data_IF_487897325671
#
_entry.id   IF_487897325671
#
_cell.length_a   1.000
_cell.length_b   1.000
_cell.length_c   1.000
_cell.angle_alpha   90.00
_cell.angle_beta   90.00
_cell.angle_gamma   90.00
#
_symmetry.space_group_name_H-M   'P 1'
#
loop_
_entity.id
_entity.type
_entity.pdbx_description
1 polymer ?
#
# COMPACT_ATOMS: atom_id res chain seq x y z
N UNK A 1 -4.00 12.13 -23.48
CA UNK A 1 -3.75 10.58 -23.87
C UNK A 1 -3.33 10.61 -22.37
N UNK A 2 -2.02 10.94 -21.82
CA UNK A 2 -1.50 10.62 -20.86
C UNK A 2 -2.20 10.69 -19.18
N UNK A 3 -3.05 11.85 -19.38
CA UNK A 3 -3.95 12.05 -18.37
C UNK A 3 -4.90 11.22 -18.19
N UNK A 4 -5.81 10.81 -18.84
CA UNK A 4 -6.37 9.44 -19.32
C UNK A 4 -6.02 8.05 -18.77
N UNK A 5 -4.42 7.73 -19.04
CA UNK A 5 -3.92 6.60 -18.46
C UNK A 5 -3.76 6.72 -17.18
N UNK A 6 -3.37 7.84 -16.57
CA UNK A 6 -3.54 7.94 -15.14
C UNK A 6 -4.60 7.84 -14.24
N UNK A 7 -5.34 8.63 -14.97
CA UNK A 7 -6.60 8.18 -14.32
C UNK A 7 -6.77 6.84 -14.23
N UNK A 8 -6.83 6.00 -15.65
CA UNK A 8 -7.59 4.67 -15.47
C UNK A 8 -7.06 4.15 -13.98
N UNK A 9 -5.46 4.45 -14.63
CA UNK A 9 -4.33 3.49 -13.69
C UNK A 9 -4.80 3.72 -11.76
N UNK A 10 -5.20 4.39 -11.65
CA UNK A 10 -5.95 5.22 -10.37
C UNK A 10 -7.16 4.18 -9.72
N UNK A 11 -7.74 4.55 -10.81
CA UNK A 11 -8.99 3.81 -10.95
C UNK A 11 -8.86 2.11 -9.99
N UNK A 12 -7.86 1.65 -11.31
CA UNK A 12 -7.83 0.32 -11.18
C UNK A 12 -7.09 0.37 -9.62
N UNK A 13 -5.87 1.00 -8.97
CA UNK A 13 -5.44 0.47 -8.45
C UNK A 13 -6.18 0.79 -6.66
N UNK A 14 -7.11 1.84 -7.09
CA UNK A 14 -7.98 2.37 -5.63
C UNK A 14 -8.93 1.22 -6.01
N UNK A 15 -9.85 0.34 -6.78
CA UNK A 15 -10.56 -0.68 -6.69
C UNK A 15 -9.41 -2.09 -6.22
N UNK A 16 -8.60 -2.32 -6.39
CA UNK A 16 -7.95 -3.07 -5.90
C UNK A 16 -7.43 -3.22 -4.51
N UNK A 17 -7.36 -1.62 -4.20
CA UNK A 17 -7.25 -1.45 -2.56
C UNK A 17 -9.15 -1.70 -1.76
N UNK A 18 -10.02 -1.11 -2.48
CA UNK A 18 -11.46 -1.21 -2.03
C UNK A 18 -11.61 -3.22 -1.76
N UNK A 19 -11.20 -3.79 -3.08
CA UNK A 19 -11.27 -4.89 -2.67
C UNK A 19 -10.93 -5.45 -1.66
N UNK A 20 -9.30 -5.37 -1.63
CA UNK A 20 -8.47 -5.95 -0.19
C UNK A 20 -8.92 -5.38 1.03
N UNK A 21 -9.42 -4.18 1.27
CA UNK A 21 -10.29 -3.95 2.67
C UNK A 21 -11.49 -4.67 2.78
N UNK A 22 -12.53 -5.11 1.82
CA UNK A 22 -13.41 -6.03 1.98
C UNK A 22 -13.12 -7.31 2.15
N UNK A 23 -12.03 -7.96 1.78
CA UNK A 23 -11.35 -9.35 2.15
C UNK A 23 -10.57 -9.38 3.49
N UNK A 24 -10.27 -8.16 3.75
CA UNK A 24 -9.56 -8.00 5.53
C UNK A 24 -10.62 -8.27 6.28
N UNK A 25 -12.18 -7.51 5.87
CA UNK A 25 -13.27 -7.64 6.83
C UNK A 25 -14.30 -9.00 6.76
N UNK A 26 -13.92 -10.02 5.84
CA UNK A 26 -14.34 -11.13 5.55
C UNK A 26 -13.66 -12.02 5.85
N UNK A 27 -12.27 -11.95 6.03
CA UNK A 27 -11.30 -12.71 6.48
C UNK A 27 -11.06 -13.08 7.94
N UNK A 28 -11.52 -14.37 8.53
CA UNK A 28 -10.90 -14.56 9.60
C UNK A 28 -9.60 -15.00 10.43
N UNK A 29 -8.69 -15.71 9.29
CA UNK A 29 -7.26 -15.60 9.79
C UNK A 29 -6.87 -14.69 9.74
N UNK A 30 -6.17 -14.46 10.69
CA UNK A 30 -4.75 -13.73 10.97
C UNK A 30 -3.57 -13.49 10.39
N UNK A 31 -3.20 -14.55 9.84
CA UNK A 31 -2.05 -14.14 8.70
C UNK A 31 -2.38 -13.55 7.09
N UNK A 32 -3.69 -14.37 6.79
CA UNK A 32 -4.17 -13.46 5.85
C UNK A 32 -4.48 -11.80 6.12
N UNK A 33 -4.90 -11.90 7.06
CA UNK A 33 -4.87 -10.09 7.56
C UNK A 33 -4.03 -9.47 7.26
N UNK A 34 -2.82 -10.06 8.14
CA UNK A 34 -1.53 -9.19 7.91
C UNK A 34 -0.56 -9.03 6.44
N UNK A 35 -1.09 -10.50 5.81
CA UNK A 35 -0.26 -9.81 4.32
C UNK A 35 -1.51 -9.01 3.58
N UNK A 36 -2.91 -8.72 3.69
CA UNK A 36 -3.42 -7.93 3.53
C UNK A 36 -3.39 -6.37 3.35
N UNK A 37 -3.31 -5.90 5.14
CA UNK A 37 -2.97 -4.74 5.88
C UNK A 37 -1.39 -4.29 4.82
N UNK A 38 -0.35 -5.60 4.54
CA UNK A 38 0.50 -4.94 3.06
C UNK A 38 0.50 -4.62 2.07
N UNK A 39 -0.64 -5.38 1.81
CA UNK A 39 -1.49 -4.51 0.44
C UNK A 39 -1.95 -3.59 -0.04
N UNK A 40 -2.97 -3.35 1.34
CA UNK A 40 -3.42 -2.07 1.11
C UNK A 40 -2.48 -0.56 1.31
N UNK A 41 -1.38 -1.03 2.55
CA UNK A 41 -0.28 -0.14 2.86
C UNK A 41 0.56 0.32 1.26
N UNK A 42 0.87 -0.52 0.26
CA UNK A 42 1.81 -0.28 -0.92
C UNK A 42 0.25 -0.04 -1.91
N UNK A 43 -0.65 -0.21 -1.77
CA UNK A 43 -1.97 0.29 -2.45
C UNK A 43 -2.21 2.00 -2.63
N UNK A 44 -1.62 2.41 -1.14
CA UNK A 44 -1.79 3.71 -0.97
C UNK A 44 -0.55 4.70 -1.27
N UNK A 45 0.77 3.91 -1.70
CA UNK A 45 1.56 4.62 -1.49
C UNK A 45 1.61 4.52 -3.48
N UNK A 46 1.15 3.80 -3.95
CA UNK A 46 0.92 3.09 -5.43
C UNK A 46 -0.32 4.78 -5.98
N UNK A 47 -1.11 4.53 -5.22
CA UNK A 47 -2.15 6.30 -5.32
C UNK A 47 -1.42 7.33 -5.21
N UNK A 48 -0.53 7.86 -4.26
CA UNK A 48 -0.03 8.75 -4.34
C UNK A 48 1.11 9.24 -5.25
N UNK A 49 1.56 7.81 -5.74
CA UNK A 49 2.80 7.86 -6.60
C UNK A 49 2.04 8.85 -7.94
N UNK A 50 0.91 8.33 -8.46
CA UNK A 50 -0.23 8.23 -9.55
C UNK A 50 -0.54 9.81 -9.47
N UNK A 51 -0.80 10.07 -8.36
CA UNK A 51 -0.58 11.56 -7.99
C UNK A 51 -0.11 12.13 -8.26
N UNK A 52 1.01 11.91 -7.71
CA UNK A 52 2.08 12.89 -7.61
C UNK A 52 2.85 13.29 -9.33
N UNK A 53 2.64 12.68 -10.17
CA UNK A 53 2.55 12.54 -11.46
C UNK A 53 2.07 13.72 -12.43
N UNK A 54 0.82 13.99 -11.73
CA UNK A 54 0.11 15.58 -12.00
C UNK A 54 0.35 16.47 -11.08
N UNK A 55 0.97 16.21 -9.56
CA UNK A 55 1.18 17.11 -9.54
C UNK A 55 2.63 17.87 -9.16
N UNK A 56 3.60 18.41 -9.91
CA UNK A 56 5.19 18.54 -9.88
C UNK A 56 5.58 18.78 -9.13
N UNK A 57 5.70 18.66 -7.43
CA UNK A 57 6.26 18.81 -6.52
C UNK A 57 7.16 18.04 -6.48
N UNK A 58 9.11 18.58 -6.18
CA UNK A 58 10.24 17.98 -6.10
C UNK A 58 9.94 17.33 -4.60
N UNK A 59 9.69 17.54 -3.62
CA UNK A 59 9.30 16.81 -2.47
C UNK A 59 8.59 15.54 -2.12
N UNK A 60 7.92 15.27 -3.55
CA UNK A 60 6.60 14.48 -3.41
C UNK A 60 7.92 12.88 -3.64
N UNK A 61 8.84 12.84 -4.24
CA UNK A 61 9.70 11.86 -4.29
C UNK A 61 10.07 11.03 -2.85
N UNK A 62 10.53 11.99 -2.25
CA UNK A 62 11.15 11.85 -0.94
C UNK A 62 10.36 11.33 0.16
N UNK A 63 8.98 12.03 -0.08
CA UNK A 63 7.61 11.37 0.40
C UNK A 63 7.48 10.05 0.76
N UNK A 64 7.67 9.59 -0.98
CA UNK A 64 6.91 8.05 -1.10
C UNK A 64 8.03 7.59 -1.13
N UNK A 65 9.46 7.39 -0.54
CA UNK A 65 10.36 6.71 -0.17
C UNK A 65 10.34 6.60 1.61
N UNK A 66 10.20 8.08 1.74
CA UNK A 66 9.96 7.49 3.60
C UNK A 66 9.30 6.83 3.56
N UNK A 67 8.00 7.19 2.99
CA UNK A 67 6.61 6.12 3.16
C UNK A 67 6.74 4.68 3.26
N UNK A 68 7.47 4.63 1.82
CA UNK A 68 7.45 3.00 1.61
C UNK A 68 8.25 2.23 2.34
N UNK A 69 9.79 3.02 2.98
CA UNK A 69 10.66 2.31 3.79
C UNK A 69 10.40 2.28 5.53
N UNK A 70 9.95 3.95 6.05
CA UNK A 70 9.46 3.53 7.37
C UNK A 70 7.74 3.24 7.44
N UNK A 71 7.40 3.48 6.97
CA UNK A 71 5.85 2.70 7.18
C UNK A 71 5.30 2.13 6.70
N UNK A 72 6.28 1.46 5.29
CA UNK A 72 5.97 0.05 5.15
C UNK A 72 6.35 -1.21 5.20
N UNK A 73 7.84 -0.86 5.11
CA UNK A 73 9.03 -2.24 5.26
C UNK A 73 8.96 -2.49 6.55
N UNK A 74 9.05 -1.41 7.85
CA UNK A 74 9.07 -1.43 9.48
C UNK A 74 8.09 -2.09 9.65
N UNK A 75 6.68 -1.89 9.83
CA UNK A 75 5.34 -2.66 10.49
C UNK A 75 5.44 -3.78 9.45
N UNK A 76 5.39 -4.10 8.60
CA UNK A 76 5.94 -5.79 7.84
C UNK A 76 6.09 -6.75 8.76
N UNK A 77 7.70 -6.03 8.71
CA UNK A 77 8.82 -7.06 9.26
C UNK A 77 8.32 -7.35 11.54
N UNK A 78 7.79 -5.82 11.63
CA UNK A 78 7.31 -6.05 13.03
C UNK A 78 6.56 -7.02 13.02
N UNK A 79 5.05 -6.73 12.26
CA UNK A 79 4.23 -8.04 11.73
C UNK A 79 4.12 -9.08 11.89
N UNK A 80 5.51 -9.49 11.25
CA UNK A 80 5.98 -11.02 10.74
C UNK A 80 6.70 -11.56 11.84
N UNK A 81 7.36 -11.04 12.44
CA UNK A 81 7.80 -10.88 13.87
C UNK A 81 7.00 -11.21 14.69
N UNK A 82 5.91 -10.88 15.18
CA UNK A 82 4.50 -10.77 15.95
C UNK A 82 4.14 -12.19 15.86
N UNK A 83 3.87 -12.21 14.74
CA UNK A 83 3.56 -13.52 13.90
C UNK A 83 4.22 -14.91 14.03
N UNK A 84 5.65 -14.94 13.86
CA UNK A 84 6.58 -15.68 14.07
C UNK A 84 6.87 -15.94 15.65
N UNK A 85 6.28 -14.98 16.41
CA UNK A 85 6.15 -15.07 17.85
C UNK A 85 7.88 -14.97 18.12
N UNK A 86 8.71 -14.68 17.20
CA UNK A 86 10.13 -14.27 17.16
C UNK A 86 11.05 -15.74 17.40
N UNK A 87 10.24 -16.80 16.48
CA UNK A 87 11.31 -17.85 15.76
C UNK A 87 11.89 -17.54 14.61
N UNK A 88 12.80 -17.75 14.22
CA UNK A 88 13.41 -17.25 13.35
C UNK A 88 13.03 -17.64 12.21
#
# INVERSE_FOLDING_TARGET
MFQTILWGAGAIIAACLLAGLVLILSTRDVLTRVVLSDLAFYAMIALYLVWSLDNQTSINYEIALLAALVGGVLPTLSMSRMVSRGRR
#
